data_IF_845172780282
#
_entry.id   IF_845172780282
#
_cell.length_a   1.000
_cell.length_b   1.000
_cell.length_c   1.000
_cell.angle_alpha   90.00
_cell.angle_beta   90.00
_cell.angle_gamma   90.00
#
_symmetry.space_group_name_H-M   'P 1'
#
loop_
_entity.id
_entity.type
_entity.pdbx_description
1 polymer ?
#
# COMPACT_ATOMS: atom_id res chain seq x y z
N UNK A 1 -2.80 -42.88 10.24
CA UNK A 1 -3.98 -42.90 10.97
C UNK A 1 -3.82 -41.31 10.84
N UNK A 2 -2.79 -40.44 11.99
CA UNK A 2 -3.11 -39.41 11.69
C UNK A 2 -2.49 -38.14 10.81
N UNK A 3 -1.48 -38.75 9.98
CA UNK A 3 -0.69 -38.56 9.12
C UNK A 3 -1.77 -37.71 7.79
N UNK A 4 -2.59 -37.95 7.63
CA UNK A 4 -3.33 -37.33 6.19
C UNK A 4 -4.04 -36.01 6.62
N UNK A 5 -4.50 -36.11 8.12
CA UNK A 5 -5.29 -35.53 8.79
C UNK A 5 -4.34 -34.09 9.06
N UNK A 6 -3.04 -34.48 9.41
CA UNK A 6 -1.95 -33.66 9.84
C UNK A 6 -1.70 -32.48 8.68
N UNK A 7 -1.37 -33.30 7.49
CA UNK A 7 -1.00 -32.58 6.32
C UNK A 7 -2.15 -32.14 6.09
N UNK A 8 -3.28 -32.53 6.28
CA UNK A 8 -4.56 -31.24 5.57
C UNK A 8 -4.38 -30.27 6.54
N UNK A 9 -4.22 -30.20 8.01
CA UNK A 9 -4.36 -29.05 8.83
C UNK A 9 -3.08 -28.29 8.45
N UNK A 10 -2.04 -29.56 7.94
CA UNK A 10 -0.29 -28.08 7.77
C UNK A 10 -0.77 -27.22 6.44
N UNK A 11 -1.52 -27.73 5.72
CA UNK A 11 -2.01 -27.16 4.60
C UNK A 11 -3.00 -25.85 4.39
N UNK A 12 -4.08 -26.12 5.38
CA UNK A 12 -4.99 -24.98 5.74
C UNK A 12 -4.25 -24.28 6.60
N UNK A 13 -3.16 -24.60 7.67
CA UNK A 13 -2.85 -23.25 8.60
C UNK A 13 -1.76 -22.51 7.76
N UNK A 14 -0.95 -23.52 6.56
CA UNK A 14 -0.06 -22.69 5.76
C UNK A 14 -1.01 -21.21 4.97
N UNK A 15 -2.24 -21.80 4.24
CA UNK A 15 -2.83 -20.70 3.70
C UNK A 15 -3.59 -19.93 4.41
N UNK A 16 -3.98 -20.06 5.33
CA UNK A 16 -4.18 -18.84 6.52
C UNK A 16 -3.46 -18.03 6.87
N UNK A 17 -2.14 -18.60 7.15
CA UNK A 17 -1.12 -17.58 7.20
C UNK A 17 -0.93 -16.66 6.16
N UNK A 18 -0.45 -17.57 4.62
CA UNK A 18 -0.17 -16.51 3.54
C UNK A 18 -1.25 -15.68 3.48
N UNK A 19 -2.63 -15.97 3.60
CA UNK A 19 -3.88 -14.90 3.53
C UNK A 19 -3.51 -13.76 5.04
N UNK A 20 -3.33 -14.05 5.85
CA UNK A 20 -3.17 -13.20 7.35
C UNK A 20 -1.50 -12.50 6.55
N UNK A 21 -0.53 -13.22 5.89
CA UNK A 21 0.58 -12.10 5.33
C UNK A 21 0.57 -10.80 4.37
N UNK A 22 -0.77 -11.62 3.35
CA UNK A 22 -0.88 -10.45 2.63
C UNK A 22 -1.45 -9.37 3.27
N UNK A 23 -2.92 -9.25 3.83
CA UNK A 23 -3.63 -8.64 4.36
C UNK A 23 -2.53 -7.75 5.59
N UNK A 24 -1.47 -8.35 6.26
CA UNK A 24 -0.78 -7.26 6.86
C UNK A 24 0.26 -6.42 5.83
N UNK A 25 0.63 -7.11 4.62
CA UNK A 25 1.33 -6.19 3.82
C UNK A 25 0.50 -5.28 3.20
N UNK A 26 -0.68 -5.34 3.35
CA UNK A 26 -1.43 -4.47 2.46
C UNK A 26 -1.43 -3.58 3.54
N UNK A 27 -1.64 -3.92 4.79
CA UNK A 27 -1.99 -2.67 5.75
C UNK A 27 -1.08 -1.98 6.36
N UNK A 28 -0.05 -2.07 6.44
CA UNK A 28 1.61 -1.21 6.51
C UNK A 28 1.82 -0.81 5.53
N UNK A 29 1.53 -1.30 3.68
CA UNK A 29 1.73 -0.20 2.78
C UNK A 29 0.83 0.70 3.00
N UNK A 30 -0.52 0.72 3.31
CA UNK A 30 -1.24 1.78 3.49
C UNK A 30 -0.69 2.71 4.43
N UNK A 31 -0.41 1.80 5.34
CA UNK A 31 0.51 3.08 6.63
C UNK A 31 1.35 3.78 6.13
N UNK A 32 1.83 3.14 5.75
CA UNK A 32 3.27 3.55 4.96
C UNK A 32 2.70 4.82 4.26
N UNK A 33 1.81 4.45 3.43
CA UNK A 33 1.60 5.80 2.52
C UNK A 33 1.18 6.77 2.77
N UNK A 34 0.13 6.25 3.71
CA UNK A 34 -0.64 7.59 4.55
C UNK A 34 0.43 8.58 5.12
N UNK A 35 1.57 8.01 5.73
CA UNK A 35 2.84 8.14 6.10
C UNK A 35 3.46 9.45 5.53
N UNK A 36 3.98 9.03 4.16
CA UNK A 36 4.41 9.99 3.20
C UNK A 36 3.42 11.16 2.67
N UNK A 37 1.85 10.52 2.03
CA UNK A 37 0.96 11.59 2.08
C UNK A 37 1.35 12.73 3.31
N UNK A 38 1.19 12.36 4.06
CA UNK A 38 1.20 13.48 6.04
C UNK A 38 2.48 14.68 5.49
N UNK A 39 3.07 13.59 5.45
CA UNK A 39 5.19 14.62 5.01
C UNK A 39 4.82 15.00 4.06
N UNK A 40 4.50 14.93 3.29
CA UNK A 40 4.62 15.76 1.80
C UNK A 40 3.17 16.87 1.78
N UNK A 41 2.27 16.65 2.71
CA UNK A 41 1.28 17.76 3.06
C UNK A 41 1.96 18.78 4.00
N UNK A 42 2.78 18.60 4.77
CA UNK A 42 3.36 19.28 5.72
C UNK A 42 4.17 20.21 5.05
N UNK A 43 5.24 19.24 3.98
CA UNK A 43 6.29 20.32 3.33
C UNK A 43 5.67 21.30 2.37
N UNK A 44 4.60 20.88 2.10
CA UNK A 44 3.78 21.76 0.85
C UNK A 44 3.35 23.06 1.75
N UNK A 45 2.37 22.74 2.67
CA UNK A 45 2.21 23.81 3.76
C UNK A 45 2.93 24.88 4.42
N UNK A 46 4.10 24.27 4.74
CA UNK A 46 5.44 24.84 5.06
C UNK A 46 6.06 26.06 4.07
N UNK A 47 5.81 25.04 2.61
CA UNK A 47 6.23 26.18 1.60
C UNK A 47 5.43 27.62 1.35
N UNK A 48 4.69 27.13 1.31
CA UNK A 48 3.42 28.33 0.96
C UNK A 48 2.56 29.21 1.89
N UNK A 49 3.03 28.96 3.39
CA UNK A 49 2.80 29.81 4.53
C UNK A 49 4.31 30.75 4.82
N UNK A 50 4.87 30.04 4.72
CA UNK A 50 6.59 30.34 5.34
C UNK A 50 6.72 32.04 4.21
N UNK A 51 6.41 32.42 3.43
CA UNK A 51 6.65 33.52 2.69
C UNK A 51 6.11 33.57 1.26
N UNK A 52 6.73 34.78 0.56
CA UNK A 52 6.38 34.55 -0.92
C UNK A 52 6.26 33.64 -1.54
N UNK A 53 5.56 33.02 -2.22
CA UNK A 53 6.12 31.89 -3.12
C UNK A 53 6.02 32.48 -4.58
N UNK A 54 7.44 32.14 -5.42
CA UNK A 54 7.73 32.57 -6.74
C UNK A 54 7.18 31.48 -7.73
N UNK A 55 7.00 32.27 -9.14
CA UNK A 55 6.68 31.00 -9.88
C UNK A 55 7.36 30.15 -10.24
N UNK A 56 9.18 30.15 -10.05
CA UNK A 56 9.42 29.08 -10.24
C UNK A 56 9.45 28.15 -8.85
N UNK A 57 9.12 28.14 -7.80
CA UNK A 57 8.45 27.44 -6.80
C UNK A 57 7.57 26.95 -6.50
N UNK A 58 6.15 27.78 -7.30
CA UNK A 58 5.32 26.77 -7.49
C UNK A 58 5.70 26.06 -8.73
N UNK A 59 5.99 26.31 -9.68
CA UNK A 59 6.47 24.93 -10.47
C UNK A 59 7.53 23.81 -10.11
N UNK A 60 8.59 24.03 -9.61
CA UNK A 60 8.94 23.04 -8.73
C UNK A 60 7.73 21.95 -7.58
N UNK A 61 7.19 23.20 -6.94
CA UNK A 61 6.22 22.22 -6.10
C UNK A 61 5.20 21.61 -7.15
N UNK A 62 4.64 22.32 -8.01
CA UNK A 62 3.99 21.14 -8.71
C UNK A 62 4.22 20.15 -9.45
N UNK A 63 5.83 19.88 -9.70
CA UNK A 63 6.37 19.19 -10.61
C UNK A 63 6.38 17.57 -9.39
N UNK A 64 6.80 18.18 -7.89
CA UNK A 64 6.66 17.28 -6.97
C UNK A 64 5.37 16.35 -6.58
N UNK A 65 4.23 17.38 -6.59
CA UNK A 65 2.59 16.76 -6.53
C UNK A 65 2.47 15.64 -7.53
N UNK A 66 2.76 15.97 -9.29
CA UNK A 66 2.75 15.06 -10.34
C UNK A 66 3.83 14.04 -9.89
N UNK A 67 5.03 14.36 -9.39
CA UNK A 67 6.01 13.17 -9.24
C UNK A 67 5.47 12.02 -7.84
N UNK A 68 4.41 12.77 -7.03
CA UNK A 68 4.05 11.76 -6.03
C UNK A 68 2.79 11.47 -5.95
N UNK A 69 1.77 11.99 -7.15
CA UNK A 69 0.44 11.65 -7.41
C UNK A 69 0.93 10.39 -8.54
N UNK A 70 1.83 10.43 -9.15
CA UNK A 70 2.05 9.12 -9.83
C UNK A 70 2.66 7.49 -9.50
N UNK A 71 3.93 8.15 -8.01
CA UNK A 71 4.21 7.14 -6.82
C UNK A 71 2.99 6.61 -6.39
N UNK A 72 1.98 7.62 -5.71
CA UNK A 72 0.72 6.56 -5.43
C UNK A 72 -0.05 5.85 -6.28
N UNK A 73 0.05 6.41 -7.43
CA UNK A 73 -0.88 5.74 -8.52
C UNK A 73 -0.10 4.48 -8.73
N UNK A 74 0.90 3.63 -9.12
CA UNK A 74 1.69 2.77 -9.06
C UNK A 74 1.51 2.14 -7.79
N UNK A 75 1.42 2.74 -6.38
CA UNK A 75 1.69 1.49 -5.52
C UNK A 75 0.05 1.30 -4.99
N UNK A 76 -0.99 2.52 -5.27
CA UNK A 76 -2.11 1.80 -5.17
C UNK A 76 -2.41 0.67 -6.32
N UNK A 77 -2.00 0.62 -7.51
CA UNK A 77 -2.15 -0.57 -8.51
C UNK A 77 -1.63 -2.02 -7.83
N UNK A 78 -0.14 -1.83 -7.36
CA UNK A 78 0.15 -2.84 -6.58
C UNK A 78 -0.23 -3.33 -5.43
N UNK A 79 -1.30 -2.76 -4.82
CA UNK A 79 -2.11 -3.22 -3.57
C UNK A 79 -3.48 -3.69 -3.85
N UNK A 80 -3.73 -3.06 -5.39
CA UNK A 80 -5.00 -3.78 -5.59
C UNK A 80 -5.15 -5.23 -6.18
N UNK A 81 -3.34 -5.44 -7.16
CA UNK A 81 -3.33 -7.10 -7.47
C UNK A 81 -3.05 -7.77 -6.69
N UNK A 82 -2.26 -7.49 -5.12
CA UNK A 82 -2.48 -7.93 -3.84
C UNK A 82 -3.83 -8.27 -3.37
N UNK A 83 -4.44 -7.64 -3.56
CA UNK A 83 -6.28 -7.74 -2.84
C UNK A 83 -6.62 -8.95 -4.23
N UNK A 84 -6.41 -8.34 -5.16
CA UNK A 84 -7.36 -9.78 -6.09
C UNK A 84 -6.79 -10.93 -5.94
N UNK A 85 -5.15 -11.05 -5.47
CA UNK A 85 -4.48 -12.16 -5.07
C UNK A 85 -5.50 -12.98 -4.25
N UNK A 86 -5.88 -12.20 -2.84
CA UNK A 86 -6.62 -12.63 -1.94
C UNK A 86 -7.68 -13.58 -2.05
N UNK A 87 -8.32 -12.43 -3.34
CA UNK A 87 -9.97 -12.80 -3.56
C UNK A 87 -10.21 -14.52 -4.24
N UNK A 88 -8.70 -14.21 -4.79
CA UNK A 88 -8.58 -15.47 -6.45
C UNK A 88 -8.67 -17.04 -4.79
N UNK A 89 -7.89 -16.54 -4.29
CA UNK A 89 -7.26 -17.19 -2.94
C UNK A 89 -8.76 -17.62 -2.31
N UNK A 90 -9.78 -16.97 -1.81
CA UNK A 90 -10.88 -17.12 -1.33
C UNK A 90 -11.62 -17.84 -1.88
N UNK A 91 -11.81 -17.71 -2.93
CA UNK A 91 -12.37 -18.59 -4.12
C UNK A 91 -12.54 -20.03 -4.15
N UNK A 92 -10.65 -20.09 -4.46
CA UNK A 92 -10.49 -21.53 -4.30
C UNK A 92 -10.52 -22.21 -3.63
N UNK A 93 -11.10 -21.99 -1.84
CA UNK A 93 -11.41 -22.22 -0.88
C UNK A 93 -12.27 -22.75 -0.97
N UNK A 94 -13.64 -22.10 -1.53
CA UNK A 94 -15.07 -22.89 -1.72
C UNK A 94 -14.89 -24.11 -2.98
#
# INVERSE_FOLDING_TARGET
MGIPIIWGEHEESTREKAITNIIQSVALQEAALAHILRAESEKMQAIIGGHHVTSEELFELNKSVESLISAVTRLEMTLQAKLELFELKEKERH
#
